data_IF_048050763802
#
_entry.id   IF_048050763802
#
_cell.length_a   1.000
_cell.length_b   1.000
_cell.length_c   1.000
_cell.angle_alpha   90.00
_cell.angle_beta   90.00
_cell.angle_gamma   90.00
#
_symmetry.space_group_name_H-M   'P 1'
#
loop_
_entity.id
_entity.type
_entity.pdbx_description
1 polymer ?
#
# COMPACT_ATOMS: atom_id res chain seq x y z
N UNK A 1 9.75 9.53 -25.62
CA UNK A 1 9.65 9.69 -24.10
C UNK A 1 8.76 8.56 -23.92
N UNK A 2 9.26 7.51 -22.66
CA UNK A 2 8.42 6.55 -22.15
C UNK A 2 7.98 6.84 -21.42
N UNK A 3 6.29 6.83 -21.45
CA UNK A 3 5.51 7.49 -20.24
C UNK A 3 5.93 6.37 -18.92
N UNK A 4 6.02 7.35 -18.01
CA UNK A 4 6.29 6.55 -16.73
C UNK A 4 5.90 5.60 -16.10
N UNK A 5 5.17 4.56 -15.74
CA UNK A 5 4.36 3.48 -15.30
C UNK A 5 4.44 3.61 -14.11
N UNK A 6 3.00 3.75 -13.19
CA UNK A 6 2.65 3.10 -11.91
C UNK A 6 3.20 1.71 -12.25
N UNK A 7 4.42 1.19 -11.42
CA UNK A 7 4.61 -0.60 -11.26
C UNK A 7 3.82 -0.90 -9.95
N UNK A 8 3.31 -1.19 -9.35
CA UNK A 8 3.53 -2.07 -8.06
C UNK A 8 3.40 -3.27 -8.24
N UNK A 9 4.36 -4.20 -7.10
CA UNK A 9 4.58 -5.18 -6.77
C UNK A 9 3.89 -5.73 -5.85
N UNK A 10 3.38 -7.14 -5.88
CA UNK A 10 2.46 -7.47 -5.13
C UNK A 10 3.34 -8.94 -4.87
N UNK A 11 2.95 -10.04 -3.92
CA UNK A 11 3.43 -11.06 -3.29
C UNK A 11 1.95 -11.63 -3.31
N UNK A 12 2.56 -13.37 -3.95
CA UNK A 12 1.66 -14.25 -4.21
C UNK A 12 0.50 -14.21 -3.22
N UNK A 13 0.56 -14.32 -1.62
CA UNK A 13 -0.45 -14.48 -0.33
C UNK A 13 -1.15 -13.18 -0.32
N UNK A 14 -0.73 -12.30 -0.71
CA UNK A 14 -1.56 -10.84 -0.91
C UNK A 14 -2.37 -10.75 -2.09
N UNK A 15 -2.00 -11.22 -3.06
CA UNK A 15 -2.50 -11.40 -4.09
C UNK A 15 -3.88 -12.67 -4.28
N UNK A 16 -3.66 -13.94 -3.88
CA UNK A 16 -4.28 -14.93 -3.69
C UNK A 16 -4.47 -15.60 -2.11
N UNK A 17 -5.44 -16.32 -1.99
CA UNK A 17 -5.77 -16.81 -0.88
C UNK A 17 -5.00 -18.31 -0.82
N UNK A 18 -3.59 -18.02 -0.24
CA UNK A 18 -2.71 -19.55 -0.13
C UNK A 18 -2.83 -19.90 1.17
N UNK A 19 -3.87 -19.69 1.89
CA UNK A 19 -3.85 -20.25 3.41
C UNK A 19 -3.67 -22.26 3.81
N UNK A 20 -4.58 -22.67 2.63
CA UNK A 20 -4.19 -24.36 2.78
C UNK A 20 -2.81 -24.67 2.69
N UNK A 21 -2.49 -23.87 1.64
CA UNK A 21 -0.56 -24.70 1.84
C UNK A 21 -0.02 -23.85 2.77
N UNK A 22 -0.11 -22.71 3.18
CA UNK A 22 0.47 -22.30 4.45
C UNK A 22 0.88 -23.07 4.90
N UNK A 23 -0.65 -23.79 5.84
CA UNK A 23 -0.54 -24.41 6.62
C UNK A 23 -0.40 -25.50 6.48
N UNK A 24 -0.02 -26.71 5.61
CA UNK A 24 0.84 -27.54 5.38
C UNK A 24 2.31 -27.11 5.40
N UNK A 25 3.04 -26.31 4.78
CA UNK A 25 4.08 -25.47 4.90
C UNK A 25 4.51 -25.54 6.47
N UNK A 26 3.78 -25.10 7.32
CA UNK A 26 3.99 -24.67 8.86
C UNK A 26 3.61 -25.95 10.09
N UNK A 27 2.86 -26.89 8.95
CA UNK A 27 2.75 -28.09 9.97
C UNK A 27 3.76 -29.36 9.26
N UNK A 28 4.17 -29.22 7.85
CA UNK A 28 4.62 -30.58 6.82
C UNK A 28 6.05 -30.14 6.75
N UNK A 29 6.58 -28.92 6.30
CA UNK A 29 7.79 -28.19 6.04
C UNK A 29 7.59 -28.16 4.16
N UNK A 30 8.26 -27.85 3.77
CA UNK A 30 8.83 -26.66 2.42
C UNK A 30 8.28 -28.19 1.34
N UNK A 31 8.77 -29.52 1.71
CA UNK A 31 8.50 -30.73 0.76
C UNK A 31 7.45 -31.16 0.42
N UNK A 32 6.69 -31.05 1.35
CA UNK A 32 4.65 -31.00 1.65
C UNK A 32 4.52 -30.16 1.04
N UNK A 33 4.84 -28.87 1.11
CA UNK A 33 4.30 -27.33 0.40
C UNK A 33 4.66 -27.87 -1.01
N UNK A 34 5.85 -27.95 -1.43
CA UNK A 34 5.97 -28.24 -2.65
C UNK A 34 5.10 -29.12 -3.43
N UNK A 35 4.86 -30.29 -3.39
CA UNK A 35 4.04 -31.27 -3.47
C UNK A 35 2.77 -30.89 -3.57
N UNK A 36 2.19 -30.89 -2.78
CA UNK A 36 0.81 -30.01 -2.46
C UNK A 36 0.56 -28.53 -3.73
N UNK A 37 1.12 -28.09 -3.40
CA UNK A 37 1.54 -26.96 -4.94
C UNK A 37 1.29 -27.74 -6.70
N UNK A 38 2.09 -28.93 -6.70
CA UNK A 38 2.69 -29.51 -7.79
C UNK A 38 0.84 -30.36 -8.21
N UNK A 39 0.46 -30.96 -6.84
CA UNK A 39 -0.38 -32.07 -7.52
C UNK A 39 -1.97 -31.29 -7.01
N UNK A 40 -1.69 -29.57 -7.20
CA UNK A 40 -3.20 -29.05 -7.17
C UNK A 40 -2.87 -27.92 -8.23
N UNK A 41 -1.68 -27.85 -9.53
CA UNK A 41 -1.38 -27.22 -10.13
C UNK A 41 -2.34 -26.14 -10.89
N UNK A 42 -3.25 -27.05 -11.61
CA UNK A 42 -4.22 -26.69 -12.45
C UNK A 42 -5.63 -25.89 -11.33
N UNK A 43 -5.62 -26.20 -10.50
CA UNK A 43 -6.24 -25.21 -9.06
C UNK A 43 -6.89 -24.40 -9.04
N UNK A 44 -7.77 -23.58 -9.86
CA UNK A 44 -7.61 -22.29 -9.35
C UNK A 44 -7.48 -21.65 -7.78
N UNK A 45 -6.71 -20.74 -7.27
CA UNK A 45 -6.98 -19.96 -6.52
C UNK A 45 -7.56 -18.77 -6.14
N UNK A 46 -8.31 -19.24 -5.45
CA UNK A 46 -9.31 -17.95 -4.78
C UNK A 46 -8.91 -16.54 -4.48
N UNK A 47 -9.33 -15.37 -4.77
CA UNK A 47 -8.68 -14.12 -4.51
C UNK A 47 -8.25 -13.79 -2.76
N UNK A 48 -7.64 -13.54 -3.09
CA UNK A 48 -6.64 -12.71 -1.31
C UNK A 48 -7.22 -11.08 -1.30
N UNK A 49 -6.31 -11.04 -0.31
CA UNK A 49 -6.91 -9.25 0.30
C UNK A 49 -6.32 -8.24 -0.94
N UNK A 50 -5.79 -8.46 -1.63
CA UNK A 50 -5.15 -7.56 -2.29
C UNK A 50 -5.57 -8.05 -3.67
N UNK A 51 -6.14 -8.23 -3.80
CA UNK A 51 -6.89 -8.99 -5.48
C UNK A 51 -8.01 -8.11 -6.29
N UNK A 52 -8.87 -7.44 -5.22
CA UNK A 52 -9.87 -6.61 -5.82
C UNK A 52 -9.27 -4.52 -5.97
N UNK A 53 -8.09 -4.39 -5.06
CA UNK A 53 -6.87 -3.49 -5.67
C UNK A 53 -6.30 -3.78 -6.78
N UNK A 54 -5.67 -4.74 -6.91
CA UNK A 54 -4.92 -5.39 -8.50
C UNK A 54 -5.89 -5.12 -9.52
N UNK A 55 -6.97 -5.75 -9.58
CA UNK A 55 -8.22 -5.45 -10.64
C UNK A 55 -8.23 -4.41 -10.84
N UNK A 56 -8.55 -3.44 -9.80
CA UNK A 56 -9.20 -1.66 -9.89
C UNK A 56 -8.01 -1.13 -10.65
N UNK A 57 -6.64 -1.03 -10.41
CA UNK A 57 -5.23 -0.85 -10.65
C UNK A 57 -5.24 -1.13 -12.32
N UNK A 58 -5.57 -2.12 -12.72
CA UNK A 58 -5.44 -2.96 -13.77
C UNK A 58 -6.04 -2.09 -14.93
N UNK A 59 -7.69 -2.11 -14.20
CA UNK A 59 -8.82 -1.60 -14.95
C UNK A 59 -8.09 -0.11 -15.64
N UNK A 60 -7.55 0.51 -14.92
CA UNK A 60 -7.14 1.91 -15.16
C UNK A 60 -6.26 2.00 -16.89
N UNK A 61 -6.00 1.03 -17.38
CA UNK A 61 -5.46 0.33 -18.50
C UNK A 61 -6.51 0.55 -19.52
N UNK A 62 -7.44 0.63 -19.10
CA UNK A 62 -8.88 0.45 -20.32
C UNK A 62 -8.65 1.49 -21.21
N UNK A 63 -8.44 2.82 -20.36
CA UNK A 63 -8.29 3.74 -20.89
C UNK A 63 -7.25 4.35 -22.18
N UNK A 64 -6.20 3.54 -21.59
CA UNK A 64 -5.22 3.60 -22.55
C UNK A 64 -4.49 2.40 -23.25
N UNK A 65 -5.32 1.63 -23.86
CA UNK A 65 -4.64 0.42 -24.16
C UNK A 65 -3.17 0.23 -24.80
N UNK A 66 -3.18 1.12 -25.15
CA UNK A 66 -1.75 0.97 -26.55
C UNK A 66 -0.64 1.69 -25.68
N UNK A 67 -0.83 2.29 -24.49
CA UNK A 67 0.17 2.87 -23.67
C UNK A 67 0.05 2.80 -22.00
N UNK A 68 -0.70 1.71 -21.56
CA UNK A 68 -0.44 1.13 -20.15
C UNK A 68 -0.36 2.09 -19.03
N UNK A 69 -0.99 2.42 -17.79
CA UNK A 69 -0.21 3.54 -17.13
C UNK A 69 0.03 2.88 -15.91
N UNK A 70 -0.64 1.55 -15.75
CA UNK A 70 0.02 0.83 -14.73
C UNK A 70 0.50 -0.55 -14.72
N UNK A 71 1.18 -1.43 -14.05
CA UNK A 71 1.49 -2.54 -14.42
C UNK A 71 1.40 -2.95 -13.12
N UNK A 72 1.30 -4.22 -12.74
CA UNK A 72 1.41 -5.03 -11.46
C UNK A 72 2.68 -6.20 -12.38
N UNK A 73 3.60 -6.52 -10.68
CA UNK A 73 4.26 -7.55 -10.83
C UNK A 73 4.61 -7.99 -9.82
N UNK A 74 4.61 -9.58 -9.96
CA UNK A 74 4.27 -10.58 -9.04
C UNK A 74 5.90 -10.74 -8.24
N UNK A 75 6.16 -10.82 -6.95
CA UNK A 75 7.53 -11.05 -6.26
C UNK A 75 6.63 -11.91 -5.05
N UNK A 76 7.52 -13.10 -5.03
CA UNK A 76 7.10 -14.26 -4.27
C UNK A 76 8.52 -14.77 -3.94
N UNK A 77 7.72 -15.54 -2.43
CA UNK A 77 8.94 -16.26 -1.88
C UNK A 77 8.87 -17.50 -2.30
N UNK A 78 7.96 -18.36 -3.37
CA UNK A 78 8.04 -19.58 -3.81
C UNK A 78 8.68 -19.62 -4.33
N UNK A 79 9.11 -21.03 -4.68
CA UNK A 79 9.86 -21.54 -5.96
C UNK A 79 9.16 -21.61 -7.31
N UNK A 80 10.19 -21.05 -8.42
CA UNK A 80 9.26 -21.10 -10.01
C UNK A 80 8.55 -22.22 -10.08
N UNK A 81 8.69 -23.52 -9.45
CA UNK A 81 7.59 -24.86 -9.75
C UNK A 81 6.64 -24.80 -9.25
N UNK A 82 6.78 -23.99 -7.87
CA UNK A 82 5.02 -23.70 -6.87
C UNK A 82 4.68 -22.62 -7.72
N UNK A 83 5.37 -21.74 -8.84
CA UNK A 83 4.80 -20.98 -9.14
C UNK A 83 3.72 -20.48 -10.48
N UNK A 84 3.94 -22.08 -10.55
CA UNK A 84 2.51 -22.59 -11.72
C UNK A 84 1.22 -22.16 -11.96
N UNK A 85 1.02 -22.60 -10.33
CA UNK A 85 -0.16 -22.82 -10.14
C UNK A 85 -0.69 -21.40 -9.90
N UNK A 86 0.08 -19.77 -9.12
CA UNK A 86 -0.13 -18.78 -9.30
C UNK A 86 -0.34 -18.03 -10.47
N UNK A 87 0.77 -18.54 -12.26
CA UNK A 87 0.43 -18.17 -13.23
C UNK A 87 -1.34 -18.82 -13.58
N UNK A 88 -1.18 -19.83 -13.71
CA UNK A 88 -2.35 -20.33 -13.74
C UNK A 88 -4.08 -19.55 -13.34
N UNK A 89 -3.99 -19.33 -12.01
CA UNK A 89 -4.45 -18.54 -11.31
C UNK A 89 -4.47 -17.03 -11.97
N UNK A 90 -3.60 -16.41 -12.41
CA UNK A 90 -3.67 -15.22 -13.01
C UNK A 90 -3.95 -15.29 -14.19
N UNK A 91 -3.67 -16.20 -15.22
CA UNK A 91 -4.59 -16.17 -16.90
C UNK A 91 -5.81 -16.82 -16.26
N UNK A 92 -6.35 -17.24 -15.54
CA UNK A 92 -7.90 -17.79 -15.38
C UNK A 92 -8.53 -15.76 -14.68
N UNK A 93 -7.68 -15.53 -14.06
CA UNK A 93 -8.77 -14.28 -14.15
C UNK A 93 -8.56 -12.91 -15.00
N UNK A 94 -7.72 -13.27 -15.96
CA UNK A 94 -7.27 -12.08 -16.70
C UNK A 94 -6.67 -11.36 -16.26
N UNK A 95 -5.56 -11.20 -15.78
CA UNK A 95 -5.30 -10.29 -14.67
C UNK A 95 -3.76 -9.29 -15.49
N UNK A 96 -3.42 -10.15 -16.65
CA UNK A 96 -2.43 -9.77 -17.29
C UNK A 96 -1.02 -9.02 -16.79
N UNK A 97 -0.73 -10.00 -15.70
CA UNK A 97 0.36 -9.72 -15.01
C UNK A 97 1.46 -10.90 -15.66
N UNK A 98 2.11 -10.29 -16.48
CA UNK A 98 3.24 -11.15 -17.16
C UNK A 98 4.62 -11.22 -16.61
N UNK A 99 4.92 -10.41 -15.35
CA UNK A 99 6.69 -10.06 -14.97
C UNK A 99 6.32 -10.94 -13.68
N UNK A 100 7.20 -11.30 -13.03
CA UNK A 100 7.42 -12.04 -11.71
C UNK A 100 8.97 -11.98 -11.18
N UNK A 101 9.11 -12.13 -10.39
CA UNK A 101 10.52 -12.89 -9.66
C UNK A 101 9.88 -13.78 -8.57
N UNK A 102 10.51 -15.28 -8.28
CA UNK A 102 10.06 -16.03 -7.11
C UNK A 102 11.57 -17.01 -6.71
N UNK A 103 11.57 -16.36 -5.59
CA UNK A 103 12.96 -16.30 -4.49
C UNK A 103 13.34 -17.96 -4.08
N UNK A 104 12.39 -18.62 -3.89
CA UNK A 104 12.69 -19.89 -3.18
C UNK A 104 12.85 -19.78 -1.98
N UNK A 105 12.25 -18.72 -1.49
CA UNK A 105 11.98 -18.72 0.11
C UNK A 105 12.99 -17.65 1.05
N UNK A 106 13.87 -17.31 0.02
CA UNK A 106 14.91 -15.77 0.06
C UNK A 106 13.35 -14.42 0.17
N UNK A 107 13.99 -13.12 0.66
CA UNK A 107 12.99 -12.11 0.72
C UNK A 107 13.05 -11.30 -0.45
N UNK A 108 11.95 -10.76 -1.56
CA UNK A 108 11.96 -10.43 -3.35
C UNK A 108 12.23 -8.97 -2.47
N UNK A 109 12.45 -8.23 -1.46
CA UNK A 109 12.89 -6.94 -1.64
C UNK A 109 13.96 -6.62 -2.63
N UNK A 110 14.73 -6.85 -2.48
CA UNK A 110 16.11 -6.40 -3.48
C UNK A 110 15.42 -6.59 -5.17
N UNK A 111 14.51 -7.61 -5.79
CA UNK A 111 13.85 -7.38 -6.99
C UNK A 111 12.99 -5.78 -7.00
N UNK A 112 12.46 -5.50 -5.89
CA UNK A 112 11.78 -4.24 -6.10
C UNK A 112 12.15 -3.06 -6.51
N UNK A 113 13.02 -2.63 -6.52
CA UNK A 113 14.20 -1.65 -7.49
C UNK A 113 14.64 -1.99 -8.64
N UNK A 114 14.70 -3.36 -8.72
CA UNK A 114 14.71 -4.01 -10.57
C UNK A 114 13.91 -3.87 -11.06
N UNK A 115 12.36 -3.97 -10.15
CA UNK A 115 10.97 -3.59 -11.39
C UNK A 115 11.35 -2.13 -11.64
N UNK A 116 11.53 -1.42 -10.65
CA UNK A 116 11.44 -0.04 -10.66
C UNK A 116 9.91 0.28 -10.10
N UNK A 117 9.81 -0.71 -8.82
CA UNK A 117 8.55 -0.65 -7.90
C UNK A 117 8.22 0.78 -7.43
N UNK A 118 7.30 1.21 -7.39
CA UNK A 118 6.68 2.82 -6.30
C UNK A 118 5.69 2.26 -5.31
N UNK A 119 5.24 0.80 -5.17
CA UNK A 119 4.52 0.28 -3.91
C UNK A 119 5.18 -1.44 -3.83
N UNK A 120 5.40 -1.75 -2.81
CA UNK A 120 5.01 -3.09 -2.57
C UNK A 120 4.23 -3.60 -1.50
N UNK A 121 3.39 -4.54 -1.84
CA UNK A 121 2.10 -5.36 -0.86
C UNK A 121 2.43 -6.26 -0.95
N UNK A 122 2.76 -7.21 0.76
CA UNK A 122 2.55 -8.25 0.71
C UNK A 122 2.10 -8.57 2.01
N UNK A 123 1.59 -9.51 2.65
CA UNK A 123 1.22 -9.87 3.87
C UNK A 123 2.31 -10.60 5.20
N UNK A 124 3.76 -10.46 4.73
CA UNK A 124 4.67 -11.10 5.40
C UNK A 124 5.86 -9.51 6.00
N UNK A 125 5.31 -9.32 6.97
CA UNK A 125 5.74 -8.14 8.03
C UNK A 125 7.25 -7.68 7.22
N UNK A 126 8.13 -9.13 7.66
CA UNK A 126 9.15 -8.84 7.11
C UNK A 126 10.09 -8.15 6.03
N UNK A 127 9.44 -8.32 4.95
CA UNK A 127 9.78 -8.52 3.43
C UNK A 127 9.00 -7.11 3.31
N UNK A 128 8.12 -6.18 4.04
CA UNK A 128 7.81 -5.20 4.02
C UNK A 128 9.04 -4.33 4.91
N UNK A 129 8.95 -4.59 5.79
CA UNK A 129 9.80 -3.84 6.66
C UNK A 129 11.72 -3.73 5.87
N UNK A 130 12.03 -5.00 5.23
CA UNK A 130 13.11 -4.64 4.39
C UNK A 130 13.18 -3.88 3.47
N UNK A 131 12.13 -3.51 2.73
CA UNK A 131 11.70 -3.13 1.58
C UNK A 131 11.81 -1.37 1.71
N UNK A 132 10.74 -1.37 2.75
CA UNK A 132 10.58 0.69 3.45
C UNK A 132 11.71 0.75 4.29
N UNK A 133 12.98 0.28 4.63
CA UNK A 133 14.51 -0.06 5.21
C UNK A 133 15.27 0.30 3.61
N UNK A 134 15.14 0.09 2.76
CA UNK A 134 15.16 0.40 1.39
C UNK A 134 14.91 1.30 0.80
N UNK A 135 13.94 2.06 0.84
CA UNK A 135 13.71 3.61 0.91
C UNK A 135 12.32 3.56 -0.41
N UNK A 136 12.30 2.19 -0.11
CA UNK A 136 10.61 2.25 -0.71
C UNK A 136 9.43 2.14 -0.31
N UNK A 137 8.42 2.62 -1.02
CA UNK A 137 6.99 2.53 -0.05
C UNK A 137 6.39 1.06 -0.05
N UNK A 138 6.29 0.12 0.98
CA UNK A 138 5.73 -0.55 1.16
C UNK A 138 4.84 -1.43 2.14
N UNK A 139 3.59 -1.80 2.15
CA UNK A 139 2.51 -1.98 3.40
C UNK A 139 2.44 -3.38 3.82
N UNK A 140 2.05 -4.07 4.58
CA UNK A 140 1.44 -5.09 5.00
C UNK A 140 -0.30 -5.21 5.01
N UNK A 141 -0.47 -5.68 4.03
CA UNK A 141 -2.03 -6.20 4.25
C UNK A 141 -2.43 -6.81 4.84
N UNK A 142 -3.40 -6.36 6.00
CA UNK A 142 -4.54 -7.04 6.99
C UNK A 142 -5.33 -7.40 6.29
N UNK A 143 -5.53 -8.57 6.85
CA UNK A 143 -6.67 -9.91 6.85
C UNK A 143 -8.01 -9.04 7.27
N UNK A 144 -8.84 -8.92 6.17
CA UNK A 144 -10.66 -8.31 6.32
C UNK A 144 -11.19 -8.41 4.90
N UNK A 145 -12.49 -8.40 5.32
CA UNK A 145 -13.48 -8.85 4.36
C UNK A 145 -13.92 -7.66 3.25
N UNK A 146 -12.90 -7.35 2.37
CA UNK A 146 -13.15 -5.84 1.28
C UNK A 146 -14.51 -5.82 0.83
N UNK A 147 -14.99 -5.21 1.48
CA UNK A 147 -16.88 -4.97 0.37
C UNK A 147 -16.49 -4.42 -1.34
N UNK A 148 -16.96 -5.42 -1.58
CA UNK A 148 -16.64 -5.05 -3.15
C UNK A 148 -17.20 -3.92 -3.45
N UNK A 149 -16.88 -2.87 -3.68
CA UNK A 149 -17.44 -1.54 -4.20
C UNK A 149 -17.45 -1.95 -5.92
N UNK A 150 -18.51 -1.58 -6.38
CA UNK A 150 -19.35 -1.49 -7.30
C UNK A 150 -18.61 -0.16 -8.23
N UNK A 151 -18.32 0.57 -7.48
CA UNK A 151 -17.33 1.84 -8.16
C UNK A 151 -15.96 1.31 -9.08
N UNK A 152 -15.99 1.73 -10.72
CA UNK A 152 -14.66 1.63 -11.09
C UNK A 152 -13.58 2.63 -10.93
N UNK A 153 -13.45 3.72 -10.26
CA UNK A 153 -12.78 4.44 -9.50
C UNK A 153 -11.82 3.81 -8.75
N UNK A 154 -10.46 3.78 -8.79
CA UNK A 154 -9.90 3.71 -7.59
C UNK A 154 -9.84 4.74 -6.76
N UNK A 155 -10.12 4.07 -5.29
CA UNK A 155 -9.94 5.56 -4.11
C UNK A 155 -9.16 4.77 -2.93
N UNK A 156 -8.10 5.58 -3.09
CA UNK A 156 -6.75 5.48 -1.97
C UNK A 156 -6.53 6.42 -0.85
N UNK A 157 -6.26 6.20 0.42
CA UNK A 157 -6.69 6.86 1.26
C UNK A 157 -4.95 6.32 2.04
N UNK A 158 -4.60 7.41 2.48
CA UNK A 158 -3.73 7.60 3.44
C UNK A 158 -3.45 8.29 4.79
N UNK A 159 -2.87 7.59 5.94
CA UNK A 159 -2.26 8.55 6.79
C UNK A 159 -0.82 9.67 6.56
N UNK A 160 -0.64 10.86 6.96
CA UNK A 160 0.42 11.83 6.97
C UNK A 160 1.55 11.50 7.65
N UNK A 161 1.67 11.66 8.62
CA UNK A 161 2.72 11.41 9.29
C UNK A 161 3.29 9.77 8.84
N UNK A 162 4.82 9.74 9.29
CA UNK A 162 5.29 8.61 8.84
C UNK A 162 4.88 7.27 7.68
N UNK A 163 3.87 7.92 6.74
CA UNK A 163 3.16 7.41 5.65
C UNK A 163 3.87 8.04 4.52
N UNK A 164 2.98 9.48 4.49
CA UNK A 164 3.15 10.46 3.20
C UNK A 164 4.23 11.41 3.56
N UNK A 165 4.40 11.48 5.10
CA UNK A 165 5.59 12.83 5.24
C UNK A 165 5.87 12.12 5.92
N UNK A 166 7.54 12.71 6.75
CA UNK A 166 8.24 12.04 7.77
C UNK A 166 7.78 11.86 9.18
N UNK A 167 8.34 11.08 9.89
CA UNK A 167 7.57 11.30 11.36
C UNK A 167 8.25 12.39 12.23
N UNK A 168 9.15 12.90 11.43
CA UNK A 168 9.59 14.27 12.38
C UNK A 168 8.75 14.98 13.45
N UNK A 169 7.13 14.91 13.39
CA UNK A 169 6.03 15.78 14.07
C UNK A 169 5.90 14.69 14.44
N UNK A 170 5.74 13.82 14.73
CA UNK A 170 5.14 12.50 15.73
C UNK A 170 6.43 12.11 16.69
N UNK A 171 7.75 12.49 16.50
CA UNK A 171 8.70 12.21 17.00
C UNK A 171 8.57 13.62 18.55
N UNK A 172 8.78 14.92 17.83
CA UNK A 172 7.96 16.33 18.82
C UNK A 172 6.76 15.67 19.48
N UNK A 173 6.00 14.90 19.24
CA UNK A 173 4.51 15.43 19.90
C UNK A 173 4.78 13.83 21.05
N UNK A 174 5.98 12.83 20.60
CA UNK A 174 5.96 11.65 21.38
C UNK A 174 7.21 12.33 22.70
N UNK A 175 8.08 12.90 22.40
CA UNK A 175 9.06 13.75 23.40
C UNK A 175 8.31 14.87 24.25
N UNK A 176 7.97 15.79 23.81
CA UNK A 176 7.47 16.73 23.98
C UNK A 176 5.58 16.93 24.53
N UNK A 177 5.13 16.14 23.75
CA UNK A 177 3.38 16.01 23.79
C UNK A 177 2.72 17.64 23.42
N UNK A 178 1.59 17.33 22.92
CA UNK A 178 0.92 18.35 21.96
C UNK A 178 1.01 19.45 21.82
N UNK A 179 1.49 20.17 23.28
CA UNK A 179 1.22 22.05 23.37
C UNK A 179 2.52 22.04 22.06
N UNK A 180 3.42 21.23 22.64
CA UNK A 180 5.34 21.68 21.63
C UNK A 180 4.99 20.78 20.18
N UNK A 181 4.23 19.88 20.06
CA UNK A 181 4.12 19.88 18.87
C UNK A 181 3.24 20.72 18.13
N UNK A 182 1.94 21.85 18.86
CA UNK A 182 0.97 22.48 18.09
C UNK A 182 2.14 23.73 17.91
N UNK A 183 2.87 24.33 18.42
CA UNK A 183 3.88 25.19 18.70
C UNK A 183 5.12 24.96 17.63
N UNK A 184 5.28 23.83 17.37
CA UNK A 184 6.00 23.64 15.93
C UNK A 184 5.93 23.97 14.82
N UNK A 185 4.67 22.96 14.60
CA UNK A 185 3.76 23.43 13.63
C UNK A 185 3.48 24.45 13.01
N UNK A 186 3.23 25.43 14.02
CA UNK A 186 3.25 27.16 13.77
C UNK A 186 4.15 26.98 13.40
N UNK A 187 5.45 27.14 14.08
CA UNK A 187 6.72 28.13 13.80
C UNK A 187 7.52 27.48 12.62
N UNK A 188 6.97 26.40 12.19
CA UNK A 188 7.69 25.51 11.32
C UNK A 188 6.33 25.76 9.66
N UNK A 189 5.42 26.63 9.77
CA UNK A 189 4.54 26.04 8.79
C UNK A 189 4.52 26.74 7.43
N UNK A 190 6.08 27.35 6.76
CA UNK A 190 6.35 27.56 5.89
C UNK A 190 7.29 26.65 5.51
N UNK A 191 7.87 25.74 6.22
CA UNK A 191 9.03 24.47 5.96
C UNK A 191 8.03 23.75 6.02
N UNK A 192 8.15 23.30 4.54
CA UNK A 192 7.73 21.99 3.72
C UNK A 192 8.14 20.44 4.62
N UNK A 193 6.91 19.68 4.92
CA UNK A 193 7.76 18.55 5.87
C UNK A 193 8.88 17.69 4.52
N UNK A 194 9.78 17.20 5.75
CA UNK A 194 10.14 16.01 4.47
C UNK A 194 9.20 14.69 4.47
N UNK A 195 9.80 14.37 2.68
CA UNK A 195 8.78 13.35 2.54
C UNK A 195 9.05 11.58 3.65
N UNK A 196 7.86 11.33 3.37
CA UNK A 196 7.83 9.91 3.75
C UNK A 196 7.93 8.83 2.60
N UNK A 197 8.06 7.51 3.14
CA UNK A 197 7.99 6.47 2.46
C UNK A 197 7.57 6.14 1.07
N UNK A 198 6.07 6.75 1.34
CA UNK A 198 4.23 6.80 0.01
C UNK A 198 4.77 7.76 -0.65
N UNK A 199 5.82 8.96 -0.42
CA UNK A 199 6.08 10.17 -1.26
C UNK A 199 5.73 9.59 -2.70
N UNK A 200 6.75 9.11 -3.27
CA UNK A 200 6.69 8.50 -4.84
C UNK A 200 6.03 8.01 -5.36
N UNK A 201 4.97 6.85 -4.09
CA UNK A 201 4.09 6.49 -4.65
C UNK A 201 2.90 7.49 -5.34
N UNK A 202 2.43 8.16 -4.05
CA UNK A 202 1.20 9.41 -4.42
C UNK A 202 1.97 10.17 -5.74
N UNK A 203 2.94 10.40 -6.12
CA UNK A 203 3.43 11.27 -7.20
C UNK A 203 3.60 10.46 -8.29
N UNK A 204 3.42 8.90 -8.43
CA UNK A 204 2.98 8.61 -9.25
C UNK A 204 1.52 8.59 -9.97
N UNK A 205 0.83 7.87 -8.54
CA UNK A 205 -0.23 8.21 -8.95
C UNK A 205 -0.85 9.55 -9.30
N UNK A 206 -0.49 10.75 -8.95
CA UNK A 206 -0.59 12.16 -9.46
C UNK A 206 -0.22 12.03 -10.77
N UNK A 207 0.44 11.77 -11.07
CA UNK A 207 1.01 11.70 -12.34
C UNK A 207 -0.17 10.92 -13.63
N UNK A 208 -0.44 10.06 -13.20
CA UNK A 208 -2.30 9.55 -13.93
C UNK A 208 -3.28 10.43 -13.49
N UNK A 209 -3.17 10.72 -12.42
CA UNK A 209 -4.47 11.55 -12.53
C UNK A 209 -4.43 12.75 -13.54
N UNK A 210 -3.57 13.44 -13.78
CA UNK A 210 -3.41 14.46 -14.60
C UNK A 210 -3.28 14.22 -15.85
N UNK A 211 -3.34 13.21 -16.33
CA UNK A 211 -3.65 12.56 -17.99
C UNK A 211 -5.23 12.88 -18.45
N UNK A 212 -6.21 12.86 -16.67
CA UNK A 212 -7.46 13.03 -17.49
C UNK A 212 -8.27 14.18 -16.50
N UNK A 213 -9.46 14.72 -16.95
CA UNK A 213 -9.99 15.68 -16.23
C UNK A 213 -10.57 15.22 -14.68
N UNK A 214 -10.35 16.88 -13.83
CA UNK A 214 -10.46 16.33 -12.53
C UNK A 214 -11.59 14.83 -11.72
N UNK A 215 -13.18 15.37 -12.78
CA UNK A 215 -13.76 14.71 -12.43
C UNK A 215 -14.19 13.32 -12.97
N UNK A 216 -13.21 12.95 -13.82
CA UNK A 216 -12.90 11.88 -14.87
C UNK A 216 -11.82 11.04 -14.83
N UNK A 217 -11.27 11.68 -13.41
CA UNK A 217 -9.94 10.39 -13.24
C UNK A 217 -10.44 9.55 -12.94
N UNK A 218 -9.43 8.38 -12.95
CA UNK A 218 -9.80 6.60 -12.60
C UNK A 218 -9.09 6.55 -11.03
N UNK A 219 -9.08 7.62 -10.43
CA UNK A 219 -8.28 7.24 -9.48
C UNK A 219 -8.44 8.48 -8.65
N UNK A 220 -8.96 8.84 -7.23
CA UNK A 220 -9.13 9.27 -6.50
C UNK A 220 -8.55 9.52 -5.09
N UNK A 221 -7.57 10.32 -4.45
CA UNK A 221 -6.81 10.00 -3.50
C UNK A 221 -7.52 10.83 -1.97
N UNK A 222 -7.53 10.50 -1.31
CA UNK A 222 -7.44 11.24 0.19
C UNK A 222 -6.17 11.29 1.15
N UNK A 223 -6.25 12.61 1.95
CA UNK A 223 -4.84 12.47 3.07
C UNK A 223 -6.32 12.44 4.36
N UNK A 224 -6.18 11.79 5.35
CA UNK A 224 -6.84 11.31 6.63
C UNK A 224 -6.08 11.16 7.73
N UNK A 225 -5.59 12.10 8.17
CA UNK A 225 -4.72 12.25 9.33
C UNK A 225 -5.69 12.70 10.87
N UNK A 226 -4.74 12.45 11.61
CA UNK A 226 -4.94 12.59 13.01
C UNK A 226 -4.53 14.48 13.39
N UNK A 227 -4.23 14.65 12.53
CA UNK A 227 -4.03 16.33 12.67
C UNK A 227 -5.14 17.78 12.58
N UNK A 228 -4.81 18.15 13.41
CA UNK A 228 -5.88 19.38 13.55
C UNK A 228 -5.67 20.89 13.25
N UNK A 229 -6.06 21.67 13.75
CA UNK A 229 -5.48 22.98 13.66
C UNK A 229 -4.66 23.29 14.87
N UNK A 230 -3.42 23.89 14.53
CA UNK A 230 -3.18 24.31 13.50
C UNK A 230 -2.18 23.89 12.32
N UNK A 231 -1.75 22.35 12.74
CA UNK A 231 -0.82 21.59 11.89
C UNK A 231 -0.89 21.49 10.51
N UNK A 232 -2.37 21.48 10.11
CA UNK A 232 -2.74 21.47 8.76
C UNK A 232 -2.39 22.46 7.88
N UNK A 233 -1.98 23.66 8.27
CA UNK A 233 -1.26 24.45 6.86
C UNK A 233 0.06 24.11 6.53
N UNK A 234 1.30 23.80 7.58
CA UNK A 234 2.11 22.92 7.12
C UNK A 234 2.02 22.06 6.11
N UNK A 235 1.07 21.33 6.18
CA UNK A 235 0.56 19.93 5.24
C UNK A 235 -0.09 19.91 3.99
N UNK A 236 -0.70 21.37 3.89
CA UNK A 236 -1.12 21.64 2.73
C UNK A 236 0.09 22.54 1.81
N UNK A 237 1.25 23.25 2.61
CA UNK A 237 1.85 23.91 1.91
C UNK A 237 3.30 22.98 1.83
N UNK A 238 3.35 21.92 2.56
CA UNK A 238 4.08 20.54 1.86
C UNK A 238 3.45 20.17 0.73
N UNK A 239 2.44 19.78 0.52
CA UNK A 239 1.67 19.48 -1.18
C UNK A 239 1.89 20.11 -1.81
N UNK A 240 1.57 21.56 -1.94
CA UNK A 240 1.96 22.55 -2.77
C UNK A 240 3.28 22.65 -3.12
N UNK A 241 3.93 22.35 -2.22
CA UNK A 241 5.57 22.51 -2.41
C UNK A 241 5.83 21.63 -3.17
N UNK A 242 5.46 20.06 -3.12
CA UNK A 242 5.28 19.19 -3.88
C UNK A 242 4.91 18.76 -5.73
N UNK A 243 3.83 20.10 -5.57
CA UNK A 243 3.19 20.12 -6.90
C UNK A 243 2.47 18.53 -6.91
N UNK A 244 1.82 18.15 -5.50
CA UNK A 244 1.12 17.41 -5.54
C UNK A 244 -0.48 17.31 -5.51
N UNK A 245 -1.63 17.03 -5.93
CA UNK A 245 -3.20 17.19 -5.66
C UNK A 245 -3.53 16.19 -4.75
N UNK A 246 -3.74 16.41 -4.15
CA UNK A 246 -5.14 14.95 -2.73
C UNK A 246 -6.45 15.97 -3.17
N UNK A 247 -7.09 14.68 -3.82
CA UNK A 247 -8.59 15.24 -3.81
C UNK A 247 -9.52 15.58 -2.70
N UNK A 248 -8.76 14.95 -1.84
CA UNK A 248 -9.59 15.11 -0.62
C UNK A 248 -8.55 15.29 0.92
N UNK A 249 -8.70 16.06 2.09
CA UNK A 249 -7.69 16.28 3.53
C UNK A 249 -8.85 16.28 4.27
N UNK A 250 -8.63 15.03 4.91
CA UNK A 250 -9.15 14.81 6.36
C UNK A 250 -8.54 15.56 7.29
N UNK A 251 -8.62 16.35 8.32
CA UNK A 251 -8.40 17.13 9.55
C UNK A 251 -9.27 16.44 10.50
N UNK A 252 -8.42 15.33 11.27
CA UNK A 252 -9.66 14.71 12.06
C UNK A 252 -9.35 14.85 13.68
N UNK A 253 -7.84 15.79 14.14
CA UNK A 253 -7.58 15.55 15.46
C UNK A 253 -8.42 15.16 16.58
N UNK A 254 -7.49 13.89 16.02
CA UNK A 254 -7.53 12.50 16.85
C UNK A 254 -8.41 11.53 16.73
N UNK A 255 -9.84 12.24 15.83
CA UNK A 255 -11.14 11.59 16.05
C UNK A 255 -10.89 10.29 15.09
N UNK A 256 -11.63 8.69 15.06
CA UNK A 256 -11.45 7.45 14.70
C UNK A 256 -11.79 7.83 13.04
N UNK A 257 -10.85 7.46 12.48
CA UNK A 257 -10.54 7.56 10.93
C UNK A 257 -11.76 6.60 10.16
N UNK A 258 -12.10 5.23 10.70
CA UNK A 258 -12.14 4.42 9.91
C UNK A 258 -14.27 5.20 9.39
N UNK A 259 -14.90 5.99 10.24
CA UNK A 259 -16.23 6.18 9.63
C UNK A 259 -15.85 6.94 8.45
N UNK A 260 -14.83 7.73 8.37
CA UNK A 260 -14.23 8.84 7.36
C UNK A 260 -14.11 7.87 6.22
N UNK A 261 -13.11 6.84 6.19
CA UNK A 261 -12.91 5.97 5.00
C UNK A 261 -13.83 5.11 4.70
N UNK A 262 -14.97 5.41 5.57
CA UNK A 262 -16.06 4.60 4.87
C UNK A 262 -16.77 5.74 4.16
N UNK A 263 -16.85 6.90 4.74
CA UNK A 263 -17.74 8.19 3.48
C UNK A 263 -17.15 8.55 2.28
N UNK A 264 -15.71 8.33 2.57
CA UNK A 264 -14.77 8.28 1.58
C UNK A 264 -15.07 7.00 0.29
N UNK A 265 -15.45 6.06 0.72
CA UNK A 265 -15.41 4.57 -0.07
C UNK A 265 -13.87 4.17 -0.33
N UNK A 266 -12.90 4.27 0.65
CA UNK A 266 -11.63 3.76 0.48
C UNK A 266 -11.66 2.67 0.15
N UNK A 267 -11.18 2.21 -1.03
CA UNK A 267 -10.52 0.46 -1.69
C UNK A 267 -9.35 -0.12 -0.62
N UNK A 268 -8.68 1.21 -0.46
CA UNK A 268 -7.19 0.55 0.67
C UNK A 268 -6.94 2.07 1.03
N UNK A 269 -6.19 1.62 2.85
CA UNK A 269 -5.89 2.84 3.52
C UNK A 269 -4.95 2.42 3.83
N UNK A 270 -3.86 2.74 3.89
CA UNK A 270 -2.61 2.86 4.21
C UNK A 270 -1.82 3.84 5.36
N UNK A 271 -1.86 3.08 6.52
CA UNK A 271 -1.42 4.12 8.37
C UNK A 271 -0.18 3.19 8.66
N UNK A 272 0.64 3.70 9.42
CA UNK A 272 1.53 3.27 10.24
C UNK A 272 1.06 2.95 11.49
N UNK A 273 0.25 3.09 12.00
CA UNK A 273 -0.63 2.57 13.52
C UNK A 273 -1.50 1.55 13.10
N UNK A 274 -1.02 0.13 13.69
CA UNK A 274 -1.92 -0.69 13.86
C UNK A 274 -3.44 -0.14 14.03
N UNK A 275 -3.96 0.18 15.15
CA UNK A 275 -4.86 0.74 15.47
C UNK A 275 -5.93 1.49 14.65
N UNK A 276 -5.78 2.65 13.66
CA UNK A 276 -5.82 2.92 12.37
C UNK A 276 -6.93 1.46 11.59
N UNK A 277 -5.30 1.04 11.38
CA UNK A 277 -5.58 0.04 10.59
C UNK A 277 -6.95 -1.04 10.78
N UNK A 278 -7.08 -1.15 11.82
CA UNK A 278 -7.73 -2.03 13.04
C UNK A 278 -9.44 -1.01 12.90
N UNK A 279 -9.30 0.12 13.20
CA UNK A 279 -10.40 1.01 12.71
C UNK A 279 -11.09 0.90 11.05
N UNK A 280 -10.41 0.45 10.37
CA UNK A 280 -10.65 0.73 9.18
C UNK A 280 -11.29 -0.52 8.59
N UNK A 281 -10.30 -1.80 9.27
CA UNK A 281 -10.64 -3.06 9.17
C UNK A 281 -12.50 -3.41 9.80
N UNK A 282 -12.46 -2.67 10.78
CA UNK A 282 -13.91 -2.88 11.22
C UNK A 282 -15.02 -2.33 10.71
N UNK A 283 -14.47 -1.47 9.63
CA UNK A 283 -15.63 -0.47 8.79
C UNK A 283 -15.54 -1.71 7.00
N UNK A 284 -14.69 -2.61 6.90
CA UNK A 284 -14.91 -3.41 5.48
C UNK A 284 -13.49 -2.85 4.95
N UNK A 285 -13.29 -1.86 5.26
CA UNK A 285 -11.60 -1.46 4.20
C UNK A 285 -10.86 -1.96 4.31
N UNK A 286 -9.95 -2.69 3.08
CA UNK A 286 -8.82 -3.08 2.79
C UNK A 286 -7.68 -2.06 3.71
N UNK A 287 -7.28 -2.46 4.88
CA UNK A 287 -6.28 -1.69 5.47
C UNK A 287 -4.71 -2.46 5.45
N UNK A 288 -3.72 -1.49 5.04
CA UNK A 288 -2.10 -2.00 4.87
C UNK A 288 -1.72 -0.99 5.65
N UNK A 289 -1.03 -1.73 7.10
CA UNK A 289 -0.10 -1.59 7.28
C UNK A 289 1.50 -1.10 7.50
N UNK A 290 1.69 0.44 7.47
CA UNK A 290 2.86 0.90 6.91
C UNK A 290 4.07 0.54 8.28
N UNK A 291 4.97 -0.20 8.65
CA UNK A 291 5.62 -1.01 9.75
C UNK A 291 6.84 0.76 9.89
N UNK A 292 6.82 1.90 9.78
CA UNK A 292 7.40 2.63 9.80
C UNK A 292 7.28 3.79 10.50
N UNK A 293 8.91 4.63 10.86
CA UNK A 293 8.40 5.93 11.75
C UNK A 293 8.64 5.04 13.55
N UNK A 294 9.02 6.47 13.97
CA UNK A 294 8.83 5.94 15.63
C UNK A 294 8.01 5.05 16.42
N UNK A 295 6.51 5.44 16.08
CA UNK A 295 5.72 4.82 16.62
C UNK A 295 5.84 2.84 16.35
N UNK A 296 6.84 2.77 15.28
CA UNK A 296 7.15 1.30 15.25
C UNK A 296 8.13 1.06 15.46
N UNK A 297 9.31 1.68 15.73
CA UNK A 297 10.39 1.46 16.54
C UNK A 297 10.38 0.13 17.52
N UNK A 298 10.73 -0.86 17.80
CA UNK A 298 11.28 -1.86 19.03
C UNK A 298 11.83 -0.71 20.01
N UNK A 299 11.15 -0.57 21.32
CA UNK A 299 11.80 0.57 21.92
C UNK A 299 12.48 -1.02 22.68
N UNK A 300 14.07 -0.77 22.30
CA UNK A 300 15.07 -1.59 23.24
C UNK A 300 14.76 -1.11 24.75
N UNK A 301 14.08 -2.14 25.53
CA UNK A 301 14.24 -2.39 26.92
C UNK A 301 15.82 -2.93 27.33
N UNK A 302 16.54 -1.54 27.63
CA UNK A 302 17.98 -1.52 27.97
C UNK A 302 17.26 -2.41 29.66
#
# INVERSE_FOLDING_TARGET
MQKQKLVVAISSRALFNLDASHAIFESQGKDAFCRYQIEHEDEILEPGYGFSLVRKLLSINASCPDAPFVEVVLVSQNSADTGLRIFNSIDHYQLGITRAAFTSGMSPYSYISAFGAHLFLSTNVDDVTKTLAAGFAAATILSGSPTASSSTQLRIAFDGDAVLFSDEAERIYQQHGLPAFAENERHEAKNPLPGGPFKDFLRALHHIQNQFEPHDSPIRTALVTARGAPAHERVVRTLRAWNIRIDEALFLDGLPKGAFLKAFGADIFFDDQKRHCDSATDQQITAAHVPHGVTNQKTEKT
#
